data_IF_405334432728
#
_entry.id   IF_405334432728
#
_cell.length_a   1.000
_cell.length_b   1.000
_cell.length_c   1.000
_cell.angle_alpha   90.00
_cell.angle_beta   90.00
_cell.angle_gamma   90.00
#
_symmetry.space_group_name_H-M   'P 1'
#
loop_
_entity.id
_entity.type
_entity.pdbx_description
1 polymer ?
#
# COMPACT_ATOMS: atom_id res chain seq x y z
N UNK A 1 -21.97 -13.09 4.21
CA UNK A 1 -21.05 -14.56 4.20
C UNK A 1 -19.74 -14.62 4.35
N UNK A 2 -19.35 -14.31 3.05
CA UNK A 2 -17.44 -14.01 3.03
C UNK A 2 -16.83 -13.48 3.95
N UNK A 3 -17.59 -12.08 4.15
CA UNK A 3 -16.63 -11.21 5.60
C UNK A 3 -16.05 -12.02 6.68
N UNK A 4 -16.95 -12.74 7.08
CA UNK A 4 -16.84 -13.58 8.24
C UNK A 4 -15.27 -14.67 8.42
N UNK A 5 -15.23 -15.02 7.29
CA UNK A 5 -13.65 -16.22 6.68
C UNK A 5 -12.70 -15.38 6.70
N UNK A 6 -12.51 -13.81 6.25
CA UNK A 6 -11.68 -13.35 6.62
C UNK A 6 -11.18 -12.79 7.24
N UNK A 7 -12.39 -12.01 8.51
CA UNK A 7 -12.02 -11.73 9.89
C UNK A 7 -11.27 -12.66 10.47
N UNK A 8 -10.77 -13.71 10.10
CA UNK A 8 -10.39 -14.85 11.30
C UNK A 8 -9.04 -14.80 10.93
N UNK A 9 -8.51 -14.09 9.75
CA UNK A 9 -6.96 -14.01 9.44
C UNK A 9 -6.09 -12.25 9.51
N UNK A 10 -7.18 -11.77 9.81
CA UNK A 10 -7.15 -10.19 10.00
C UNK A 10 -5.89 -10.14 11.42
N UNK A 11 -6.17 -11.21 12.69
CA UNK A 11 -4.99 -10.98 13.30
C UNK A 11 -3.61 -11.75 13.09
N UNK A 12 -3.80 -12.67 11.77
CA UNK A 12 -2.63 -13.75 11.73
C UNK A 12 -1.52 -12.72 10.80
N UNK A 13 -2.32 -11.99 9.80
CA UNK A 13 -1.70 -10.80 9.24
C UNK A 13 -1.24 -9.55 10.06
N UNK A 14 -1.48 -8.85 11.00
CA UNK A 14 -1.56 -8.29 11.37
C UNK A 14 -0.12 -8.82 12.42
N UNK A 15 0.01 -9.76 13.03
CA UNK A 15 1.35 -10.30 13.73
C UNK A 15 2.33 -10.47 12.70
N UNK A 16 2.20 -11.36 11.87
CA UNK A 16 3.31 -10.76 10.81
C UNK A 16 3.61 -10.02 10.47
N UNK A 17 3.15 -8.89 10.21
CA UNK A 17 3.63 -7.36 9.92
C UNK A 17 4.27 -7.09 11.02
N UNK A 18 4.08 -7.15 11.82
CA UNK A 18 4.58 -7.23 13.46
C UNK A 18 5.87 -7.73 13.69
N UNK A 19 6.10 -8.86 13.30
CA UNK A 19 7.24 -9.72 13.37
C UNK A 19 8.36 -8.77 12.20
N UNK A 20 7.40 -8.65 11.18
CA UNK A 20 8.64 -8.11 9.96
C UNK A 20 8.79 -7.03 10.41
N UNK A 21 8.12 -6.15 10.85
CA UNK A 21 8.74 -4.62 12.01
C UNK A 21 9.96 -5.00 12.97
N UNK A 22 9.98 -5.99 13.64
CA UNK A 22 10.79 -6.70 14.57
C UNK A 22 12.21 -7.09 14.01
N UNK A 23 11.98 -7.89 12.81
CA UNK A 23 12.88 -8.28 11.90
C UNK A 23 13.95 -6.62 11.69
N UNK A 24 13.43 -5.71 11.38
CA UNK A 24 13.88 -4.15 10.54
C UNK A 24 14.61 -3.65 12.11
N UNK A 25 13.87 -3.41 12.58
CA UNK A 25 14.16 -3.04 14.33
C UNK A 25 15.54 -3.53 14.75
N UNK A 26 15.76 -4.86 14.83
CA UNK A 26 16.87 -6.03 15.23
C UNK A 26 17.89 -6.28 13.81
N UNK A 27 17.92 -4.76 12.76
CA UNK A 27 18.81 -5.30 11.50
C UNK A 27 19.17 -6.51 10.84
N UNK A 28 17.98 -7.50 11.06
CA UNK A 28 18.14 -8.95 10.38
C UNK A 28 18.69 -9.01 9.07
N UNK A 29 19.93 -9.83 8.70
CA UNK A 29 20.28 -9.37 7.30
C UNK A 29 19.28 -9.88 6.48
N UNK A 30 18.19 -11.06 6.54
CA UNK A 30 17.45 -11.77 5.98
C UNK A 30 16.26 -10.91 5.65
N UNK A 31 16.40 -10.01 6.28
CA UNK A 31 14.68 -9.24 5.71
C UNK A 31 15.74 -7.85 5.36
N UNK A 32 16.18 -8.03 5.00
CA UNK A 32 17.44 -5.81 4.60
C UNK A 32 17.79 -7.16 3.16
N UNK A 33 18.38 -8.27 3.04
CA UNK A 33 18.39 -8.90 1.71
C UNK A 33 17.03 -9.46 0.80
N UNK A 34 16.01 -9.18 1.43
CA UNK A 34 14.38 -9.13 0.59
C UNK A 34 14.01 -7.77 0.70
N UNK A 35 14.46 -6.73 0.96
CA UNK A 35 13.65 -5.39 1.35
C UNK A 35 12.59 -5.14 0.12
N UNK A 36 13.12 -5.44 -0.99
CA UNK A 36 12.24 -5.00 -1.58
C UNK A 36 10.69 -5.63 -1.77
N UNK A 37 10.83 -7.27 -1.66
CA UNK A 37 9.76 -7.82 -1.71
C UNK A 37 9.13 -7.05 -0.16
N UNK A 38 9.93 -7.37 0.81
CA UNK A 38 8.75 -7.18 2.10
C UNK A 38 8.14 -5.55 2.02
N UNK A 39 9.07 -4.96 1.31
CA UNK A 39 8.19 -3.68 1.35
C UNK A 39 7.32 -3.20 0.93
N UNK A 40 7.35 -4.09 -0.79
CA UNK A 40 5.94 -4.35 -1.46
C UNK A 40 4.88 -4.29 -1.09
N UNK A 41 5.33 -6.20 0.08
CA UNK A 41 4.21 -6.44 0.61
C UNK A 41 3.19 -5.76 1.63
N UNK A 42 4.12 -4.73 2.68
CA UNK A 42 3.88 -4.11 3.61
C UNK A 42 2.87 -3.08 2.57
N UNK A 43 3.53 -2.20 1.62
CA UNK A 43 2.40 -1.13 0.67
C UNK A 43 1.25 -1.87 0.50
N UNK A 44 1.18 -3.01 -0.41
CA UNK A 44 -0.11 -3.58 -0.49
C UNK A 44 -1.06 -3.94 0.63
N UNK A 45 -0.81 -3.61 1.61
CA UNK A 45 -1.41 -3.94 3.11
C UNK A 45 -2.48 -2.42 3.71
N UNK A 46 -1.60 -1.28 2.67
CA UNK A 46 -1.91 0.03 3.25
C UNK A 46 -3.29 0.66 2.48
N UNK A 47 -3.58 -0.77 1.29
CA UNK A 47 -5.27 -0.60 1.02
C UNK A 47 -6.60 -1.46 1.72
N UNK A 48 -5.72 -1.84 3.13
CA UNK A 48 -6.42 -2.60 3.64
C UNK A 48 -7.59 -1.58 4.81
N UNK A 49 -9.00 -2.04 3.95
CA UNK A 49 -9.77 -1.71 5.42
C UNK A 49 -9.97 -1.65 6.59
N UNK A 50 -9.16 -2.89 7.03
CA UNK A 50 -8.90 -3.24 8.73
C UNK A 50 -7.74 -2.28 9.09
N UNK A 51 -8.40 -1.48 10.11
CA UNK A 51 -7.31 -0.79 10.70
C UNK A 51 -6.31 -0.90 11.13
N UNK A 52 -5.97 -2.70 11.96
CA UNK A 52 -4.93 -3.16 12.48
C UNK A 52 -3.72 -3.68 11.70
N UNK A 53 -4.18 -4.21 10.42
CA UNK A 53 -3.15 -4.54 9.22
C UNK A 53 -2.53 -3.23 9.17
N UNK A 54 -3.45 -2.41 8.19
CA UNK A 54 -3.07 -0.84 7.62
C UNK A 54 -1.75 -0.39 9.05
N UNK A 55 -2.29 -0.05 10.19
CA UNK A 55 -1.47 0.19 10.68
C UNK A 55 -0.02 -0.49 11.13
N UNK A 56 -0.07 -2.14 11.66
CA UNK A 56 0.67 -2.95 11.13
C UNK A 56 1.26 -2.57 10.52
N UNK A 57 1.31 -2.56 9.01
CA UNK A 57 2.34 -2.26 7.76
C UNK A 57 2.90 -0.83 7.82
N UNK A 58 1.77 -0.17 8.24
CA UNK A 58 2.64 1.19 8.52
C UNK A 58 3.72 1.38 9.59
N UNK A 59 3.59 0.90 10.65
CA UNK A 59 4.91 0.22 11.62
C UNK A 59 6.07 -0.02 11.02
N UNK A 60 5.97 -1.42 10.32
CA UNK A 60 6.55 -1.93 9.46
C UNK A 60 7.32 -1.21 8.42
N UNK A 61 6.67 -0.31 7.48
CA UNK A 61 7.31 0.46 6.61
C UNK A 61 8.43 1.56 7.27
N UNK A 62 7.46 2.25 8.19
CA UNK A 62 8.84 3.03 9.38
C UNK A 62 10.22 2.61 9.32
N UNK A 63 9.55 1.51 10.21
CA UNK A 63 10.99 0.40 10.59
C UNK A 63 12.28 0.33 9.24
N UNK A 64 11.59 -0.22 8.05
CA UNK A 64 12.21 -0.34 7.03
C UNK A 64 12.88 1.15 6.56
N UNK A 65 12.23 1.97 6.50
CA UNK A 65 12.63 3.23 6.03
C UNK A 65 13.92 3.39 6.98
N UNK A 66 13.91 3.46 8.50
CA UNK A 66 14.73 3.52 9.25
C UNK A 66 16.25 2.93 9.32
N UNK A 67 15.96 2.02 8.49
CA UNK A 67 16.74 0.98 8.15
C UNK A 67 17.63 1.18 6.72
N UNK A 68 17.06 1.87 5.29
CA UNK A 68 17.10 1.66 4.51
C UNK A 68 16.73 2.92 3.84
N UNK A 69 16.67 4.21 4.20
CA UNK A 69 15.90 5.41 4.17
C UNK A 69 16.03 5.67 2.68
N UNK A 70 17.12 6.10 2.42
CA UNK A 70 17.22 5.93 0.49
C UNK A 70 16.61 5.17 -0.56
N UNK A 71 16.14 4.26 -0.06
CA UNK A 71 15.71 3.09 -0.80
C UNK A 71 13.96 3.54 -0.58
N UNK A 72 13.73 3.20 0.76
CA UNK A 72 12.27 2.95 1.13
C UNK A 72 11.85 4.94 1.08
N UNK A 73 11.92 5.38 1.11
CA UNK A 73 11.25 6.62 1.36
C UNK A 73 11.07 7.40 -0.17
N UNK A 74 12.04 7.33 -1.31
CA UNK A 74 11.81 8.07 -2.65
C UNK A 74 10.58 6.57 -2.94
N UNK A 75 10.40 5.21 -2.85
CA UNK A 75 9.35 4.27 -2.83
C UNK A 75 8.18 4.92 -2.27
N UNK A 76 8.10 5.24 -1.45
CA UNK A 76 6.66 5.83 -0.41
C UNK A 76 6.39 7.08 -0.98
N UNK A 77 6.95 8.18 -1.20
CA UNK A 77 7.00 9.43 -2.22
C UNK A 77 6.33 9.09 -3.52
N UNK A 78 6.45 7.96 -3.91
CA UNK A 78 5.92 7.52 -5.06
C UNK A 78 3.76 7.23 -4.89
N UNK A 79 4.09 6.57 -3.96
CA UNK A 79 2.75 6.34 -3.46
C UNK A 79 1.52 8.06 -3.71
N UNK A 80 2.51 9.21 -3.34
CA UNK A 80 2.07 10.65 -3.08
C UNK A 80 1.15 10.90 -5.11
N UNK A 81 2.03 10.33 -5.82
CA UNK A 81 1.49 11.04 -7.16
C UNK A 81 0.64 10.62 -7.27
N UNK A 82 -0.14 11.41 -7.83
CA UNK A 82 -1.58 10.88 -8.76
C UNK A 82 -0.88 10.66 -10.18
N UNK A 83 -1.11 9.30 -10.47
CA UNK A 83 -1.51 8.57 -11.59
C UNK A 83 0.36 7.66 -11.89
N UNK A 84 0.09 6.79 -11.02
CA UNK A 84 0.57 5.03 -11.53
C UNK A 84 -0.53 4.46 -10.45
N UNK A 85 -1.84 4.22 -11.63
CA UNK A 85 -2.51 3.23 -11.01
C UNK A 85 -1.43 2.29 -11.21
N UNK A 86 -1.96 0.87 -10.53
CA UNK A 86 -1.29 -0.64 -10.39
C UNK A 86 -1.13 -1.21 -11.64
N UNK A 87 -1.01 -0.89 -12.79
CA UNK A 87 -1.21 -1.36 -13.86
C UNK A 87 0.22 -2.50 -13.28
N UNK A 88 -0.13 -3.86 -13.44
CA UNK A 88 0.79 -4.82 -13.95
C UNK A 88 1.62 -5.51 -12.21
N UNK A 89 1.21 -5.17 -11.06
CA UNK A 89 1.68 -6.29 -10.03
C UNK A 89 0.36 -7.38 -9.41
N UNK A 90 -0.18 -7.36 -10.51
CA UNK A 90 -0.84 -8.59 -10.24
C UNK A 90 -0.03 -10.33 -10.15
N UNK A 91 1.23 -10.15 -9.48
CA UNK A 91 2.24 -11.52 -8.89
C UNK A 91 1.16 -12.71 -8.38
N UNK A 92 1.11 -13.26 -9.26
CA UNK A 92 0.41 -14.83 -9.16
C UNK A 92 1.15 -15.71 -8.51
N UNK A 93 0.95 -15.33 -7.12
CA UNK A 93 1.37 -16.36 -6.09
C UNK A 93 -0.15 -17.15 -5.66
N UNK A 94 0.56 -18.40 -6.64
CA UNK A 94 -0.15 -19.77 -6.05
C UNK A 94 -1.64 -19.98 -7.14
N UNK A 95 -1.67 -20.60 -7.47
CA UNK A 95 -2.50 -21.48 -8.29
C UNK A 95 -2.23 -22.20 -9.40
N UNK A 96 -1.35 -23.54 -8.75
CA UNK A 96 -1.17 -24.80 -9.33
C UNK A 96 -2.20 -25.79 -9.00
N UNK A 97 -2.52 -26.68 -9.98
CA UNK A 97 -3.02 -27.69 -10.24
C UNK A 97 -4.56 -28.19 -9.55
N UNK A 98 -5.36 -28.39 -10.82
CA UNK A 98 -6.56 -28.95 -10.57
C UNK A 98 -7.30 -28.89 -12.11
N UNK A 99 -6.63 -29.26 -13.46
CA UNK A 99 -7.07 -29.99 -13.87
C UNK A 99 -8.91 -29.93 -14.63
N UNK A 100 -8.39 -29.77 -16.07
CA UNK A 100 -9.46 -30.34 -17.06
C UNK A 100 -10.76 -30.53 -17.05
N UNK A 101 -11.97 -30.17 -16.74
CA UNK A 101 -12.62 -30.71 -18.36
C UNK A 101 -13.63 -28.99 -18.75
N UNK A 102 -13.95 -28.54 -19.69
CA UNK A 102 -14.75 -28.79 -20.66
C UNK A 102 -16.19 -27.94 -20.87
N UNK A 103 -16.55 -27.47 -21.62
CA UNK A 103 -17.73 -27.23 -22.54
C UNK A 103 -18.12 -25.33 -22.44
N UNK A 104 -18.16 -25.21 -24.04
CA UNK A 104 -19.38 -24.14 -24.15
C UNK A 104 -19.36 -22.71 -24.36
N UNK A 105 -19.16 -22.31 -25.14
CA UNK A 105 -19.04 -21.54 -26.21
C UNK A 105 -21.01 -21.19 -26.29
N UNK A 106 -21.75 -19.51 -25.77
CA UNK A 106 -22.93 -19.07 -26.51
C UNK A 106 -22.83 -17.45 -26.20
N UNK A 107 -22.89 -16.92 -27.15
CA UNK A 107 -23.22 -15.71 -27.98
C UNK A 107 -24.42 -15.11 -27.08
N UNK A 108 -24.52 -13.84 -27.94
CA UNK A 108 -25.56 -13.31 -27.82
C UNK A 108 -25.85 -11.78 -27.13
N UNK A 109 -25.20 -10.92 -27.66
CA UNK A 109 -25.41 -9.14 -26.74
C UNK A 109 -26.76 -8.23 -26.91
N UNK A 110 -26.17 -7.02 -26.41
CA UNK A 110 -26.86 -6.06 -27.11
C UNK A 110 -26.74 -4.79 -26.28
N UNK A 111 -26.80 -3.96 -27.29
CA UNK A 111 -26.61 -2.17 -26.96
C UNK A 111 -28.25 -1.43 -26.26
N UNK A 112 -28.10 -1.09 -25.17
CA UNK A 112 -28.73 0.26 -25.18
C UNK A 112 -27.82 1.53 -24.34
N UNK A 113 -27.35 2.34 -25.09
CA UNK A 113 -27.49 3.44 -24.29
C UNK A 113 -29.10 4.10 -23.88
N UNK A 114 -28.84 5.03 -22.49
CA UNK A 114 -29.78 6.18 -21.90
C UNK A 114 -29.54 6.09 -20.68
N UNK A 115 -28.88 7.19 -20.61
CA UNK A 115 -29.53 8.86 -20.20
C UNK A 115 -29.92 8.45 -18.85
N UNK A 116 -29.98 9.33 -18.02
CA UNK A 116 -30.20 9.08 -16.48
C UNK A 116 -29.79 9.90 -15.65
N UNK A 117 -29.79 10.90 -15.89
CA UNK A 117 -29.21 12.56 -15.34
C UNK A 117 -29.54 12.55 -13.39
N UNK A 118 -28.87 12.90 -13.18
CA UNK A 118 -28.96 13.54 -11.54
C UNK A 118 -29.16 12.70 -10.15
N UNK A 119 -27.64 12.87 -9.20
CA UNK A 119 -27.75 13.11 -8.13
C UNK A 119 -26.43 13.66 -7.41
N UNK A 120 -26.89 15.18 -7.27
CA UNK A 120 -25.73 15.37 -6.46
C UNK A 120 -25.58 14.85 -4.97
N UNK A 121 -25.29 13.98 -4.71
CA UNK A 121 -24.70 13.56 -3.39
C UNK A 121 -23.54 13.44 -3.78
N UNK A 122 -22.15 14.25 -3.46
CA UNK A 122 -20.88 14.52 -3.35
C UNK A 122 -20.71 14.29 -1.83
N UNK A 123 -20.91 12.97 -1.43
CA UNK A 123 -20.71 12.81 0.20
C UNK A 123 -19.48 12.82 0.29
N UNK A 124 -19.12 12.83 1.95
CA UNK A 124 -17.53 13.42 2.04
C UNK A 124 -17.00 12.33 1.99
N UNK A 125 -16.84 11.17 1.01
CA UNK A 125 -16.07 9.68 1.08
C UNK A 125 -14.67 10.32 -0.04
N UNK A 126 -13.61 10.90 1.17
CA UNK A 126 -12.29 10.24 0.58
C UNK A 126 -11.95 9.36 -0.79
N UNK A 127 -11.52 10.36 -1.92
CA UNK A 127 -11.30 9.00 -2.76
C UNK A 127 -10.58 7.55 -2.40
N UNK A 128 -10.33 6.63 -3.09
CA UNK A 128 -9.56 5.68 -2.44
C UNK A 128 -7.76 6.03 -2.66
N UNK A 129 -8.14 6.78 -4.16
CA UNK A 129 -6.61 7.18 -4.28
C UNK A 129 -6.05 8.30 -3.05
N UNK A 130 -7.11 8.84 -2.86
CA UNK A 130 -6.99 10.28 -1.85
C UNK A 130 -6.72 9.15 -0.72
N UNK A 131 -7.08 8.70 -0.23
CA UNK A 131 -7.04 7.50 1.30
C UNK A 131 -5.50 6.97 1.13
N UNK A 132 -5.33 6.46 0.16
CA UNK A 132 -3.78 5.96 -0.14
C UNK A 132 -2.98 6.42 -0.16
N UNK A 133 -2.99 8.30 -0.31
CA UNK A 133 -2.38 9.29 -0.69
C UNK A 133 -2.13 9.54 0.90
N UNK A 134 -2.83 9.98 1.79
CA UNK A 134 -2.75 10.05 3.04
C UNK A 134 -2.39 9.26 3.89
N UNK A 135 -2.70 7.66 3.77
CA UNK A 135 -1.43 6.73 4.36
C UNK A 135 0.21 7.09 4.11
N UNK A 136 0.64 7.01 2.81
CA UNK A 136 1.77 7.53 2.32
C UNK A 136 2.60 8.52 2.87
N UNK A 137 1.65 9.71 3.09
CA UNK A 137 1.65 10.41 3.56
C UNK A 137 2.30 10.62 5.25
N UNK A 138 1.66 9.63 5.85
CA UNK A 138 1.46 9.38 7.43
C UNK A 138 2.61 8.94 7.73
N UNK A 139 3.43 7.59 6.78
CA UNK A 139 3.89 6.51 6.51
C UNK A 139 5.75 7.10 6.24
N UNK A 140 5.46 8.18 5.64
CA UNK A 140 6.76 9.24 5.45
C UNK A 140 7.28 10.18 6.29
N UNK A 141 5.72 10.40 7.41
CA UNK A 141 6.10 11.72 8.25
C UNK A 141 6.41 10.79 9.66
N UNK A 142 5.93 9.57 9.80
CA UNK A 142 6.43 8.54 10.87
C UNK A 142 7.72 8.05 10.79
N UNK A 143 8.10 7.79 9.51
CA UNK A 143 9.77 7.59 9.41
C UNK A 143 10.69 8.46 9.30
N UNK A 144 10.38 9.64 9.00
CA UNK A 144 10.94 10.80 9.14
C UNK A 144 11.55 11.79 11.02
N UNK A 145 10.34 11.44 11.43
CA UNK A 145 10.51 11.41 13.00
C UNK A 145 10.84 10.38 13.76
N UNK A 146 11.32 9.35 13.07
CA UNK A 146 12.01 8.22 13.96
C UNK A 146 13.47 8.24 13.57
N UNK A 147 13.68 8.89 12.11
CA UNK A 147 15.04 8.32 11.62
C UNK A 147 16.11 9.87 13.04
N UNK A 148 15.03 10.93 13.61
CA UNK A 148 15.93 11.62 14.43
C UNK A 148 17.09 12.13 14.24
N UNK A 149 17.98 12.00 15.01
CA UNK A 149 19.67 12.39 14.36
C UNK A 149 19.99 11.85 13.13
N UNK A 150 19.64 10.57 12.79
CA UNK A 150 19.79 10.06 11.32
C UNK A 150 19.25 10.65 10.57
N UNK A 151 17.91 11.62 10.34
CA UNK A 151 17.74 12.45 9.51
C UNK A 151 18.53 13.40 8.82
N UNK A 152 19.59 13.92 9.32
CA UNK A 152 20.53 14.96 8.52
C UNK A 152 21.78 14.22 7.36
N UNK A 153 21.70 12.92 7.62
CA UNK A 153 22.12 12.03 6.78
C UNK A 153 21.40 11.55 5.12
N UNK A 154 20.29 11.82 5.69
CA UNK A 154 19.46 11.36 4.45
C UNK A 154 18.25 12.61 3.95
N UNK A 155 19.11 13.70 4.49
CA UNK A 155 18.44 15.32 4.18
C UNK A 155 17.61 15.15 2.65
N UNK A 156 18.57 14.81 1.60
CA UNK A 156 17.99 14.55 0.23
C UNK A 156 16.64 13.84 -0.03
N UNK A 157 16.54 12.39 0.28
CA UNK A 157 15.74 11.46 0.69
C UNK A 157 14.61 12.21 1.34
N UNK A 158 14.57 12.71 2.03
CA UNK A 158 13.92 12.94 3.42
C UNK A 158 12.89 14.54 3.06
N UNK A 159 13.87 15.28 2.10
CA UNK A 159 13.18 16.83 1.45
C UNK A 159 12.44 16.09 0.11
N UNK A 160 13.26 15.44 -0.48
CA UNK A 160 12.50 14.92 -1.72
C UNK A 160 10.96 13.88 -1.36
N UNK A 161 11.04 13.32 -0.72
CA UNK A 161 9.60 12.88 -0.10
C UNK A 161 8.41 13.46 0.43
N UNK A 162 9.09 14.77 1.44
CA UNK A 162 8.05 15.97 2.09
C UNK A 162 7.73 16.89 0.20
N UNK A 163 9.04 17.01 0.00
CA UNK A 163 8.24 18.02 -1.10
C UNK A 163 7.00 16.95 -2.43
N UNK A 164 7.49 16.16 -2.42
CA UNK A 164 6.52 15.54 -3.25
C UNK A 164 4.62 15.10 -2.34
N UNK A 165 5.25 15.00 -1.18
CA UNK A 165 3.92 15.38 -0.54
C UNK A 165 3.11 16.76 -0.45
N UNK A 166 3.76 17.55 -0.42
CA UNK A 166 3.29 18.65 -0.36
C UNK A 166 3.10 19.79 -1.72
N UNK A 167 3.48 19.05 -2.85
CA UNK A 167 2.94 19.42 -3.92
C UNK A 167 1.74 18.74 -4.66
N UNK A 168 0.46 18.49 -3.12
CA UNK A 168 -1.05 17.73 -3.91
C UNK A 168 -1.22 18.54 -4.52
N UNK A 169 -1.32 18.77 -6.12
CA UNK A 169 -2.48 19.45 -6.41
C UNK A 169 -3.88 19.07 -6.51
N UNK A 170 -4.46 18.48 -5.59
CA UNK A 170 -5.68 18.32 -5.69
C UNK A 170 -6.40 18.66 -4.59
N UNK A 171 -5.64 19.42 -4.18
CA UNK A 171 -6.61 20.46 -3.28
C UNK A 171 -7.17 22.35 -4.25
N UNK A 172 -7.21 21.98 -5.28
CA UNK A 172 -7.88 22.96 -6.03
C UNK A 172 -8.99 22.57 -6.51
#
# INVERSE_FOLDING_TARGET
AASDMTNGLVPIRAAALAAIRSLFVHKRPAVLEQLELVVSLCEAQLDSDESFVYQAALNALEAAAACAPSHVLPRLATLLMPGKAAEGQAHTIGRAHTGRVGEAQVDVGLSSARDGARTSEQDGRVSAAEERRLKAAQAICQAVLRLGEMAAHHSDAIMGALLVGSCDITAA
#
